data_IF_277462559339
#
_entry.id   IF_277462559339
#
_cell.length_a   1.000
_cell.length_b   1.000
_cell.length_c   1.000
_cell.angle_alpha   90.00
_cell.angle_beta   90.00
_cell.angle_gamma   90.00
#
_symmetry.space_group_name_H-M   'P 1'
#
loop_
_entity.id
_entity.type
_entity.pdbx_description
1 polymer ?
#
# COMPACT_ATOMS: atom_id res chain seq x y z
N UNK A 1 -16.08 -8.76 -23.97
CA UNK A 1 -14.57 -9.42 -23.47
C UNK A 1 -14.06 -10.04 -24.54
N UNK A 2 -12.84 -10.16 -24.46
CA UNK A 2 -11.86 -11.32 -25.06
C UNK A 2 -11.84 -12.18 -24.68
N UNK A 3 -11.49 -13.56 -25.07
CA UNK A 3 -11.79 -15.14 -24.53
C UNK A 3 -10.50 -15.05 -23.50
N UNK A 4 -9.35 -14.24 -23.85
CA UNK A 4 -8.28 -13.85 -22.67
C UNK A 4 -8.46 -13.24 -21.88
N UNK A 5 -8.99 -11.69 -22.11
CA UNK A 5 -9.64 -10.99 -20.83
C UNK A 5 -10.32 -11.82 -19.74
N UNK A 6 -11.25 -12.13 -20.06
CA UNK A 6 -12.58 -13.00 -19.36
C UNK A 6 -11.33 -14.07 -18.32
N UNK A 7 -10.65 -15.02 -18.88
CA UNK A 7 -9.74 -15.84 -17.99
C UNK A 7 -8.95 -15.26 -17.56
N UNK A 8 -8.15 -14.03 -18.09
CA UNK A 8 -7.16 -13.46 -16.54
C UNK A 8 -7.94 -12.40 -15.62
N UNK A 9 -8.95 -11.85 -16.15
CA UNK A 9 -10.13 -11.42 -14.50
C UNK A 9 -10.33 -12.66 -14.04
N UNK A 10 -10.72 -14.04 -13.93
CA UNK A 10 -10.80 -15.00 -13.39
C UNK A 10 -9.84 -15.09 -12.58
N UNK A 11 -8.31 -14.90 -13.22
CA UNK A 11 -7.36 -15.08 -12.01
C UNK A 11 -7.22 -13.92 -11.24
N UNK A 12 -7.22 -12.98 -11.76
CA UNK A 12 -7.16 -12.01 -10.94
C UNK A 12 -8.18 -11.69 -9.72
N UNK A 13 -9.51 -12.40 -9.78
CA UNK A 13 -10.13 -12.01 -8.74
C UNK A 13 -9.65 -13.20 -7.66
N UNK A 14 -8.88 -14.70 -8.37
CA UNK A 14 -8.57 -15.64 -7.45
C UNK A 14 -7.08 -14.98 -7.01
N UNK A 15 -6.63 -14.79 -7.33
CA UNK A 15 -5.53 -13.57 -6.71
C UNK A 15 -5.62 -12.87 -5.49
N UNK A 16 -6.69 -12.13 -5.68
CA UNK A 16 -7.22 -11.29 -4.80
C UNK A 16 -7.63 -11.97 -3.67
N UNK A 17 -8.38 -13.05 -3.78
CA UNK A 17 -8.94 -13.81 -2.93
C UNK A 17 -8.73 -14.32 -1.72
N UNK A 18 -7.00 -15.01 -2.55
CA UNK A 18 -6.12 -15.95 -1.94
C UNK A 18 -5.36 -14.82 -1.01
N UNK A 19 -4.91 -13.54 -1.63
CA UNK A 19 -4.31 -12.60 -0.86
C UNK A 19 -4.90 -11.91 0.36
N UNK A 20 -6.31 -11.89 0.09
CA UNK A 20 -6.75 -11.36 0.92
C UNK A 20 -7.23 -12.35 2.46
N UNK A 21 -7.48 -13.77 1.98
CA UNK A 21 -7.54 -14.76 3.27
C UNK A 21 -5.87 -15.14 3.60
N UNK A 22 -4.86 -14.51 3.55
CA UNK A 22 -3.48 -14.82 3.73
C UNK A 22 -3.65 -12.96 4.55
N UNK A 23 -4.41 -11.89 5.27
CA UNK A 23 -4.38 -11.27 5.86
C UNK A 23 -3.97 -9.82 4.85
N UNK A 24 -4.09 -10.08 3.87
CA UNK A 24 -3.54 -8.41 3.21
C UNK A 24 -4.83 -7.83 2.60
N UNK A 25 -4.84 -6.49 2.84
CA UNK A 25 -5.71 -5.52 2.35
C UNK A 25 -6.31 -5.71 1.03
N UNK A 26 -4.82 -5.48 0.45
CA UNK A 26 -4.62 -5.52 -1.18
C UNK A 26 -5.23 -4.64 -2.06
N UNK A 27 -5.89 -3.58 -1.16
CA UNK A 27 -6.96 -2.64 -2.07
C UNK A 27 -6.52 -1.77 -3.42
N UNK A 28 -5.15 -1.29 -3.17
CA UNK A 28 -4.41 -0.44 -4.45
C UNK A 28 -4.18 -1.78 -4.73
N UNK A 29 -3.83 -2.62 -5.09
CA UNK A 29 -2.97 -3.61 -5.57
C UNK A 29 -4.15 -3.94 -6.43
N UNK A 30 -5.05 -4.93 -6.00
CA UNK A 30 -6.34 -4.98 -6.48
C UNK A 30 -7.17 -4.45 -7.66
N UNK A 31 -7.15 -2.61 -7.23
CA UNK A 31 -7.22 -1.86 -8.60
C UNK A 31 -6.56 -1.73 -9.78
N UNK A 32 -5.09 -1.98 -9.19
CA UNK A 32 -4.08 -2.01 -10.48
C UNK A 32 -4.16 -2.68 -11.39
N UNK A 33 -4.76 -4.52 -10.99
CA UNK A 33 -4.28 -5.87 -11.59
C UNK A 33 -5.95 -5.93 -11.99
N UNK A 34 -7.13 -5.12 -11.90
CA UNK A 34 -8.28 -4.91 -12.69
C UNK A 34 -8.19 -3.95 -13.69
N UNK A 35 -7.31 -2.39 -13.73
CA UNK A 35 -7.04 -2.16 -14.91
C UNK A 35 -6.13 -2.41 -15.70
N UNK A 36 -5.58 -3.85 -15.46
CA UNK A 36 -4.86 -4.52 -16.32
C UNK A 36 -5.84 -5.03 -17.10
N UNK A 37 -6.27 -6.04 -16.31
CA UNK A 37 -7.70 -6.33 -17.11
C UNK A 37 -8.62 -5.77 -18.26
N UNK A 38 -8.85 -4.83 -17.53
CA UNK A 38 -9.73 -3.43 -18.34
C UNK A 38 -8.98 -2.80 -19.68
N UNK A 39 -7.37 -2.50 -19.48
CA UNK A 39 -6.48 -2.30 -20.23
C UNK A 39 -6.72 -3.71 -21.74
N UNK A 40 -5.75 -4.91 -21.72
CA UNK A 40 -6.30 -6.11 -21.91
C UNK A 40 -7.70 -6.25 -23.20
N UNK A 41 -8.67 -5.91 -22.42
CA UNK A 41 -10.00 -5.83 -22.78
C UNK A 41 -10.00 -4.42 -23.80
N UNK A 42 -9.99 -3.92 -23.74
CA UNK A 42 -9.84 -2.62 -24.59
C UNK A 42 -9.08 -2.24 -25.84
N UNK A 43 -7.76 -3.29 -25.64
CA UNK A 43 -6.97 -3.14 -26.62
C UNK A 43 -7.28 -4.57 -27.44
N UNK A 44 -8.03 -5.21 -26.85
CA UNK A 44 -8.81 -5.92 -27.69
C UNK A 44 -7.56 -7.56 -27.42
N UNK A 45 -6.67 -7.69 -26.69
CA UNK A 45 -5.61 -8.39 -26.78
C UNK A 45 -5.58 -10.03 -26.62
N UNK A 46 -5.17 -11.02 -27.10
CA UNK A 46 -5.98 -12.40 -27.15
C UNK A 46 -4.73 -13.13 -26.58
N UNK A 47 -3.84 -12.83 -26.36
CA UNK A 47 -2.55 -13.78 -26.63
C UNK A 47 -2.28 -13.97 -24.94
N UNK A 48 -1.37 -14.79 -24.57
CA UNK A 48 -1.12 -14.78 -23.24
C UNK A 48 -0.31 -13.70 -22.46
N UNK A 49 -0.05 -13.46 -21.18
CA UNK A 49 0.33 -12.31 -20.32
C UNK A 49 1.95 -12.12 -21.04
N UNK A 50 2.57 -11.10 -22.36
CA UNK A 50 3.71 -11.39 -21.96
C UNK A 50 4.26 -10.05 -21.88
N UNK A 51 5.71 -9.71 -21.86
CA UNK A 51 6.08 -8.34 -21.63
C UNK A 51 6.18 -7.74 -22.21
N UNK A 52 5.57 -7.84 -23.56
CA UNK A 52 5.22 -6.68 -24.41
C UNK A 52 3.80 -6.24 -23.43
N UNK A 53 2.53 -6.86 -23.54
CA UNK A 53 1.49 -6.33 -22.77
C UNK A 53 1.64 -5.89 -21.59
N UNK A 54 2.43 -5.88 -20.43
CA UNK A 54 2.93 -5.39 -19.33
C UNK A 54 3.30 -4.19 -19.64
N UNK A 55 4.31 -4.37 -20.52
CA UNK A 55 5.32 -2.64 -21.08
C UNK A 55 3.78 -1.77 -21.31
N UNK A 56 3.04 -1.97 -22.40
CA UNK A 56 2.32 -1.33 -22.92
C UNK A 56 1.18 -1.16 -21.98
N UNK A 57 0.81 -1.79 -20.65
CA UNK A 57 0.10 -1.24 -19.62
C UNK A 57 0.52 -0.71 -18.91
N UNK A 58 1.74 -0.52 -18.53
CA UNK A 58 2.87 0.14 -17.71
C UNK A 58 2.58 1.97 -18.26
N UNK A 59 3.03 1.54 -19.47
CA UNK A 59 3.80 2.90 -20.46
C UNK A 59 2.67 3.98 -20.61
N UNK A 60 1.05 3.32 -20.40
CA UNK A 60 -0.33 3.74 -20.94
C UNK A 60 -0.60 4.77 -19.58
N UNK A 61 0.07 4.40 -18.65
CA UNK A 61 -0.14 5.37 -17.13
C UNK A 61 0.87 6.37 -17.52
N UNK A 62 -0.08 7.44 -17.56
CA UNK A 62 0.48 9.15 -17.56
C UNK A 62 0.74 9.55 -16.04
N UNK A 63 1.48 8.25 -14.80
CA UNK A 63 1.72 8.84 -13.77
C UNK A 63 3.04 9.19 -13.43
N UNK A 64 3.90 8.90 -12.57
CA UNK A 64 5.60 9.30 -12.10
C UNK A 64 5.93 8.12 -11.72
N UNK A 65 7.44 8.05 -12.62
CA UNK A 65 7.89 7.12 -12.53
C UNK A 65 7.96 5.89 -11.52
N UNK A 66 8.39 6.37 -10.21
CA UNK A 66 7.80 5.32 -8.97
C UNK A 66 6.62 5.04 -9.19
N UNK A 67 5.45 5.04 -9.42
CA UNK A 67 3.94 4.83 -9.80
C UNK A 67 4.09 3.87 -10.39
N UNK A 68 4.78 3.61 -11.69
CA UNK A 68 4.94 2.75 -12.69
C UNK A 68 5.87 1.73 -12.32
N UNK A 69 6.99 2.29 -11.68
CA UNK A 69 7.29 1.28 -10.42
C UNK A 69 7.00 -0.27 -9.67
N UNK A 70 6.14 0.92 -9.05
CA UNK A 70 4.76 0.59 -8.28
C UNK A 70 3.87 -1.07 -8.78
N UNK A 71 3.75 -0.13 -10.18
CA UNK A 71 2.11 -1.34 -10.69
C UNK A 71 2.68 -2.10 -11.66
N UNK A 72 4.36 -2.23 -12.05
CA UNK A 72 5.23 -2.98 -12.95
C UNK A 72 5.12 -4.22 -11.34
N UNK A 73 5.83 -3.72 -10.41
CA UNK A 73 5.94 -4.54 -9.01
C UNK A 73 4.63 -5.65 -8.83
N UNK A 74 3.44 -5.05 -9.11
CA UNK A 74 2.27 -5.64 -8.64
C UNK A 74 1.88 -6.99 -9.90
N UNK A 75 2.08 -6.38 -11.30
CA UNK A 75 2.09 -6.97 -12.23
C UNK A 75 2.74 -8.21 -11.82
N UNK A 76 4.04 -8.14 -11.78
CA UNK A 76 4.99 -8.66 -12.15
C UNK A 76 4.91 -10.06 -10.59
N UNK A 77 4.66 -9.35 -9.54
CA UNK A 77 3.73 -11.14 -8.67
C UNK A 77 2.80 -11.60 -9.18
N UNK A 78 1.56 -10.79 -9.67
CA UNK A 78 0.70 -11.76 -10.32
C UNK A 78 1.30 -12.59 -11.44
N UNK A 79 2.14 -12.23 -12.51
CA UNK A 79 2.43 -12.59 -13.42
C UNK A 79 3.25 -14.53 -12.90
N UNK A 80 3.98 -14.24 -12.22
CA UNK A 80 4.25 -15.39 -11.47
C UNK A 80 3.54 -16.23 -10.44
N UNK A 81 2.41 -15.69 -10.05
CA UNK A 81 1.30 -16.88 -9.97
C UNK A 81 0.61 -17.52 -10.98
N UNK A 82 0.20 -16.56 -11.95
CA UNK A 82 -0.22 -16.78 -13.25
C UNK A 82 0.37 -17.78 -14.21
N UNK A 83 1.82 -17.48 -13.68
CA UNK A 83 2.63 -18.41 -14.72
C UNK A 83 2.38 -20.14 -14.02
N UNK A 84 1.87 -20.16 -12.97
CA UNK A 84 1.50 -21.67 -12.28
C UNK A 84 0.12 -22.08 -12.86
N UNK A 85 -0.88 -21.63 -13.46
CA UNK A 85 -1.90 -21.84 -14.55
C UNK A 85 -1.70 -21.68 -15.72
N UNK A 86 -0.41 -20.67 -16.36
CA UNK A 86 -0.61 -21.00 -17.99
C UNK A 86 0.81 -20.45 -18.19
N UNK A 87 1.43 -21.75 -18.33
CA UNK A 87 3.03 -21.78 -19.05
C UNK A 87 3.68 -20.42 -19.68
N UNK A 88 2.77 -20.15 -20.51
CA UNK A 88 2.94 -18.76 -21.73
C UNK A 88 3.20 -17.83 -21.27
N UNK A 89 2.91 -17.63 -19.54
CA UNK A 89 3.52 -16.47 -18.77
C UNK A 89 4.84 -15.81 -18.95
N UNK A 90 5.22 -14.98 -19.43
CA UNK A 90 6.53 -14.27 -19.13
C UNK A 90 6.90 -14.34 -17.99
N UNK A 91 8.50 -14.42 -17.85
CA UNK A 91 8.82 -14.01 -16.67
C UNK A 91 9.32 -12.68 -17.03
N UNK A 92 9.10 -11.98 -16.05
CA UNK A 92 9.10 -10.46 -15.60
C UNK A 92 10.52 -10.28 -14.70
N UNK A 93 11.43 -9.10 -15.72
CA UNK A 93 13.02 -8.73 -14.48
C UNK A 93 12.45 -7.51 -13.71
N UNK A 94 12.63 -8.24 -12.35
CA UNK A 94 12.86 -7.16 -11.18
C UNK A 94 13.35 -5.74 -11.73
N UNK A 95 14.43 -5.64 -12.26
CA UNK A 95 14.93 -4.67 -12.41
C UNK A 95 14.31 -3.75 -14.17
N UNK A 96 12.76 -4.07 -14.53
CA UNK A 96 13.11 -3.07 -15.38
C UNK A 96 12.12 -2.03 -15.27
N UNK A 97 11.76 -2.06 -13.95
CA UNK A 97 11.61 -0.41 -13.41
C UNK A 97 11.86 -0.48 -12.08
N UNK A 98 13.44 0.25 -11.78
CA UNK A 98 14.03 0.61 -10.47
C UNK A 98 13.13 2.06 -10.17
N UNK A 99 12.89 1.34 -8.90
CA UNK A 99 12.14 2.46 -7.95
C UNK A 99 13.17 3.12 -7.70
N UNK A 100 13.50 4.57 -7.81
CA UNK A 100 13.97 5.62 -7.09
C UNK A 100 13.10 6.59 -5.54
N UNK A 101 13.86 5.94 -4.55
CA UNK A 101 13.47 6.42 -3.34
C UNK A 101 14.52 7.16 -2.88
N UNK A 102 14.69 8.75 -2.94
CA UNK A 102 14.94 9.15 -2.04
C UNK A 102 14.43 9.28 -0.70
N UNK A 103 15.44 8.80 0.32
CA UNK A 103 13.92 8.43 1.63
C UNK A 103 15.02 9.72 1.89
N UNK A 104 14.04 10.83 2.81
CA UNK A 104 14.88 11.74 3.42
C UNK A 104 15.21 11.46 4.59
N UNK A 105 16.22 11.57 5.49
CA UNK A 105 16.70 11.81 7.29
C UNK A 105 15.33 11.45 7.64
N UNK A 106 14.95 10.65 8.65
CA UNK A 106 14.04 10.74 9.50
C UNK A 106 14.26 12.61 10.04
N UNK A 107 13.66 13.12 10.34
CA UNK A 107 13.67 14.19 11.28
C UNK A 107 12.81 14.08 12.99
N UNK A 108 13.75 13.75 13.47
CA UNK A 108 14.00 13.59 14.92
C UNK A 108 13.38 15.03 15.82
N UNK A 109 12.78 15.36 16.53
CA UNK A 109 12.03 16.38 17.10
C UNK A 109 12.97 16.65 18.41
N UNK A 110 14.04 18.16 18.53
CA UNK A 110 13.70 18.14 19.82
C UNK A 110 13.26 18.31 20.93
N UNK A 111 13.29 18.33 22.59
CA UNK A 111 12.68 18.51 23.59
C UNK A 111 11.76 19.42 23.41
N UNK A 112 12.22 20.93 22.53
CA UNK A 112 11.59 21.83 22.35
C UNK A 112 10.88 22.23 20.78
N UNK A 113 10.99 21.59 20.31
CA UNK A 113 9.86 21.00 19.37
C UNK A 113 8.60 20.33 19.39
N UNK A 114 9.20 19.34 20.26
CA UNK A 114 8.00 18.19 20.74
C UNK A 114 7.43 19.16 21.80
N UNK A 115 8.30 20.07 22.51
CA UNK A 115 7.24 21.13 23.91
C UNK A 115 6.11 22.06 23.04
N UNK A 116 6.52 22.10 21.68
CA UNK A 116 5.83 23.20 20.88
C UNK A 116 4.84 22.56 20.16
N UNK A 117 4.65 21.31 20.07
CA UNK A 117 4.00 20.41 19.60
C UNK A 117 2.68 19.94 20.13
N UNK A 118 3.45 19.44 21.77
CA UNK A 118 2.05 19.23 22.61
C UNK A 118 1.20 20.29 23.36
N UNK A 119 1.96 21.40 23.03
CA UNK A 119 0.97 23.05 23.47
C UNK A 119 0.08 23.03 22.15
N UNK A 120 0.83 22.96 21.11
CA UNK A 120 -0.11 23.10 19.93
C UNK A 120 -1.38 22.26 20.11
N UNK A 121 -0.81 20.90 20.08
CA UNK A 121 -2.25 20.16 20.13
C UNK A 121 -3.54 20.69 21.13
N UNK A 122 -3.18 20.77 22.16
CA UNK A 122 -4.47 21.49 23.40
C UNK A 122 -4.77 22.70 22.88
N UNK A 123 -4.02 23.41 21.47
CA UNK A 123 -5.26 24.45 20.77
C UNK A 123 -5.68 23.86 19.47
N UNK A 124 -5.57 23.18 19.06
CA UNK A 124 -5.44 22.60 17.46
C UNK A 124 -6.99 22.60 17.00
N UNK A 125 -8.33 22.18 17.55
CA UNK A 125 -9.25 22.23 17.56
C UNK A 125 -10.32 23.30 18.68
N UNK A 126 -10.51 24.87 18.51
CA UNK A 126 -11.42 25.40 19.39
C UNK A 126 -12.80 24.65 19.34
N UNK A 127 -13.00 24.44 18.09
CA UNK A 127 -14.57 23.71 18.13
C UNK A 127 -14.91 22.32 18.80
N UNK A 128 -13.90 21.51 18.57
CA UNK A 128 -13.85 20.41 19.51
C UNK A 128 -12.85 19.80 20.34
N UNK A 129 -13.17 20.83 21.66
CA UNK A 129 -12.27 20.48 22.94
C UNK A 129 -11.63 19.12 23.12
N UNK A 130 -12.56 17.91 22.95
CA UNK A 130 -11.92 16.62 23.14
C UNK A 130 -11.33 16.29 22.32
N UNK A 131 -10.84 16.62 21.28
CA UNK A 131 -9.79 16.39 20.49
C UNK A 131 -8.61 16.98 20.89
N UNK A 132 -8.63 17.84 21.41
CA UNK A 132 -7.76 18.47 22.70
C UNK A 132 -7.18 17.25 23.73
N UNK A 133 -8.29 17.00 24.43
CA UNK A 133 -8.16 16.38 25.37
C UNK A 133 -7.69 14.38 25.05
N UNK A 134 -7.63 14.20 23.69
CA UNK A 134 -6.79 12.89 23.21
C UNK A 134 -5.38 13.32 22.56
N UNK A 135 -5.53 14.23 21.67
CA UNK A 135 -4.22 14.52 20.82
C UNK A 135 -2.65 14.53 22.25
N UNK A 136 -2.82 15.14 23.11
CA UNK A 136 -1.84 15.64 23.81
C UNK A 136 -1.55 14.55 24.40
N UNK A 137 -2.25 13.26 25.18
CA UNK A 137 -1.80 12.71 25.97
C UNK A 137 -1.25 11.14 25.04
N UNK A 138 -1.99 11.41 23.58
CA UNK A 138 -1.34 10.28 22.70
C UNK A 138 0.20 10.69 21.96
N UNK A 139 0.61 12.13 21.93
CA UNK A 139 1.64 12.46 21.58
C UNK A 139 2.61 12.58 22.31
N UNK A 140 2.15 12.39 23.48
CA UNK A 140 3.17 12.23 24.44
C UNK A 140 3.36 10.26 25.02
N UNK A 141 2.90 9.69 24.60
CA UNK A 141 2.35 8.59 25.03
C UNK A 141 3.63 7.86 23.45
N UNK A 142 3.47 8.67 22.70
CA UNK A 142 4.42 8.56 21.09
C UNK A 142 5.79 8.69 21.63
N UNK A 143 6.29 9.82 21.94
CA UNK A 143 7.02 10.41 22.35
C UNK A 143 7.74 9.31 23.57
N UNK A 144 7.27 9.00 24.34
CA UNK A 144 7.79 7.92 25.87
C UNK A 144 8.12 6.52 25.22
N UNK A 145 7.41 6.34 24.38
CA UNK A 145 6.99 4.71 23.99
C UNK A 145 8.02 4.38 22.83
N UNK A 146 7.39 5.20 21.54
CA UNK A 146 8.43 5.24 20.61
C UNK A 146 7.77 4.21 19.42
N UNK A 147 6.37 3.95 20.27
CA UNK A 147 5.11 3.36 19.47
C UNK A 147 4.91 3.75 18.32
N UNK A 148 4.60 2.98 17.05
CA UNK A 148 4.04 3.29 15.72
C UNK A 148 2.46 3.62 16.06
N UNK A 149 2.06 4.95 15.21
CA UNK A 149 0.83 5.52 15.80
C UNK A 149 -0.71 4.36 15.45
N UNK A 150 -0.49 3.66 14.48
CA UNK A 150 -1.26 1.96 14.31
C UNK A 150 -1.10 0.86 15.64
N UNK A 151 0.05 1.08 16.51
CA UNK A 151 0.07 0.55 17.87
C UNK A 151 -0.72 1.00 18.71
N UNK A 152 -0.20 2.30 19.10
CA UNK A 152 -1.28 3.29 19.71
C UNK A 152 -2.17 3.55 19.70
N UNK A 153 -2.92 3.66 18.45
CA UNK A 153 -4.11 3.41 17.99
C UNK A 153 -4.81 1.91 18.45
N UNK A 154 -4.14 1.22 18.37
CA UNK A 154 -4.39 -0.34 18.89
C UNK A 154 -4.68 -0.63 20.03
N UNK A 155 -4.34 -0.22 21.25
CA UNK A 155 -3.56 0.23 22.55
C UNK A 155 -5.43 -0.32 23.41
N UNK A 156 -5.17 -1.12 24.18
CA UNK A 156 -6.29 -0.81 25.54
C UNK A 156 -6.32 -0.82 26.56
N UNK A 157 -6.94 -0.32 27.34
CA UNK A 157 -6.95 -0.28 28.97
C UNK A 157 -6.27 -1.47 29.75
N UNK A 158 -6.72 -3.18 28.85
CA UNK A 158 -5.79 -3.83 29.68
C UNK A 158 -4.36 -4.31 29.24
N UNK A 159 -4.10 -3.56 28.07
CA UNK A 159 -2.34 -3.84 27.81
C UNK A 159 -1.67 -2.86 28.63
N UNK A 160 -2.38 -1.94 29.42
CA UNK A 160 -1.46 -1.43 30.56
C UNK A 160 -2.08 -1.86 31.90
N UNK A 161 -0.62 -2.25 32.63
CA UNK A 161 -1.24 -2.13 34.08
C UNK A 161 -1.07 -0.54 35.02
N UNK A 162 -2.04 0.20 35.11
CA UNK A 162 -2.34 1.26 35.22
C UNK A 162 -2.08 1.25 37.11
N UNK A 163 -1.78 0.10 37.62
CA UNK A 163 -1.81 0.07 38.98
C UNK A 163 -0.24 0.27 39.55
N UNK A 164 0.51 -0.40 38.54
CA UNK A 164 1.84 -0.37 38.45
C UNK A 164 2.72 1.23 37.60
N UNK A 165 1.74 1.72 36.76
CA UNK A 165 1.88 2.62 36.39
C UNK A 165 3.15 2.18 35.04
N UNK A 166 2.59 1.10 34.12
CA UNK A 166 3.42 0.57 33.16
C UNK A 166 2.19 0.40 31.84
#
# INVERSE_FOLDING_TARGET
MSTFSSRLSKHVEAYVALRRSLGFSLSKQAAILRALVAYVDGEQLDGPLCRQTVLGFIGSWAGTANGRAVRYGVVRRFSEYLAIFDPRTDALDPKAFPRNRAIPPPRILTDEELSRLMAACRSVSPDYPERAGFLTPLVGLLASTGMRSGEALRLDISDADLTQGI
#
